data_IF_588167067955
#
_entry.id   IF_588167067955
#
_cell.length_a   1.000
_cell.length_b   1.000
_cell.length_c   1.000
_cell.angle_alpha   90.00
_cell.angle_beta   90.00
_cell.angle_gamma   90.00
#
_symmetry.space_group_name_H-M   'P 1'
#
loop_
_entity.id
_entity.type
_entity.pdbx_description
1 polymer ?
#
# COMPACT_ATOMS: atom_id res chain seq x y z
N UNK A 1 -22.21 -12.64 16.15
CA UNK A 1 -22.27 -11.37 16.58
C UNK A 1 -23.30 -10.81 16.07
N UNK A 2 -24.19 -9.98 16.79
CA UNK A 2 -25.19 -9.12 16.78
C UNK A 2 -24.89 -8.42 15.28
N UNK A 3 -25.21 -7.85 14.31
CA UNK A 3 -25.17 -7.12 13.15
C UNK A 3 -24.89 -5.75 13.58
N UNK A 4 -25.89 -5.09 14.47
CA UNK A 4 -25.35 -3.92 15.03
C UNK A 4 -24.58 -3.72 15.64
N UNK A 5 -24.18 -4.60 16.61
CA UNK A 5 -22.65 -4.90 17.36
C UNK A 5 -21.53 -4.88 16.42
N UNK A 6 -21.36 -5.38 15.44
CA UNK A 6 -20.34 -5.12 14.54
C UNK A 6 -19.88 -4.18 13.70
N UNK A 7 -21.51 -3.30 13.13
CA UNK A 7 -21.28 -2.10 12.88
C UNK A 7 -20.84 -0.90 13.81
N UNK A 8 -20.77 -1.52 14.96
CA UNK A 8 -20.63 -0.04 16.26
C UNK A 8 -18.81 -0.74 16.69
N UNK A 9 -18.38 -1.63 16.76
CA UNK A 9 -17.28 -2.02 16.71
C UNK A 9 -16.24 -1.87 15.56
N UNK A 10 -17.02 -2.04 14.62
CA UNK A 10 -16.06 -1.59 13.11
C UNK A 10 -15.96 -0.18 13.30
N UNK A 11 -17.06 0.17 13.36
CA UNK A 11 -16.96 2.17 13.36
C UNK A 11 -16.23 2.42 14.40
N UNK A 12 -16.13 2.20 15.74
CA UNK A 12 -15.15 2.53 16.59
C UNK A 12 -13.68 2.27 15.89
N UNK A 13 -13.69 1.22 15.66
CA UNK A 13 -11.97 0.85 15.27
C UNK A 13 -11.54 1.97 13.96
N UNK A 14 -12.42 2.10 13.30
CA UNK A 14 -12.07 3.00 12.41
C UNK A 14 -11.56 4.61 12.31
N UNK A 15 -12.57 5.28 13.50
CA UNK A 15 -12.44 6.40 14.36
C UNK A 15 -11.29 6.66 14.83
N UNK A 16 -10.59 5.19 15.76
CA UNK A 16 -9.58 5.02 16.81
C UNK A 16 -10.51 6.22 18.02
N UNK A 17 -11.83 4.98 18.59
CA UNK A 17 -12.58 5.79 19.84
C UNK A 17 -12.92 4.14 20.77
N UNK A 18 -12.90 4.87 21.86
CA UNK A 18 -12.83 3.84 22.59
C UNK A 18 -14.02 3.66 23.47
N UNK A 19 -15.14 4.50 23.15
CA UNK A 19 -16.38 3.93 23.82
C UNK A 19 -17.46 5.64 22.63
N UNK A 20 -17.62 4.69 22.07
CA UNK A 20 -19.13 5.58 20.63
C UNK A 20 -20.35 5.22 21.59
N UNK A 21 -20.62 5.13 22.54
CA UNK A 21 -21.65 5.17 23.34
C UNK A 21 -21.37 6.50 24.14
N UNK A 22 -20.49 6.74 24.32
CA UNK A 22 -19.73 7.85 25.64
C UNK A 22 -21.06 8.97 24.71
N UNK A 23 -20.57 10.23 26.40
CA UNK A 23 -21.78 11.65 25.69
C UNK A 23 -20.89 12.56 25.43
N UNK A 24 -19.38 11.91 25.02
CA UNK A 24 -18.33 13.22 24.48
C UNK A 24 -19.04 13.59 23.21
N UNK A 25 -18.67 14.82 23.06
CA UNK A 25 -18.83 16.08 21.84
C UNK A 25 -17.57 16.24 20.91
N UNK A 26 -16.78 15.96 21.97
CA UNK A 26 -15.79 15.91 20.80
C UNK A 26 -15.66 15.31 18.84
N UNK A 27 -15.59 16.00 18.13
CA UNK A 27 -15.89 15.92 16.46
C UNK A 27 -15.83 14.04 16.08
N UNK A 28 -15.03 13.48 16.66
CA UNK A 28 -14.67 12.04 16.23
C UNK A 28 -15.89 11.05 16.88
N UNK A 29 -16.02 11.48 18.18
CA UNK A 29 -17.07 10.58 18.86
C UNK A 29 -18.37 11.22 18.11
N UNK A 30 -18.46 12.32 17.86
CA UNK A 30 -19.85 12.76 17.02
C UNK A 30 -20.07 12.33 15.66
N UNK A 31 -19.06 12.15 15.01
CA UNK A 31 -18.80 11.47 13.28
C UNK A 31 -18.94 10.13 13.52
N UNK A 32 -18.46 9.74 14.82
CA UNK A 32 -18.41 7.86 14.38
C UNK A 32 -20.01 7.35 14.92
N UNK A 33 -20.77 8.35 15.89
CA UNK A 33 -21.96 8.03 16.40
C UNK A 33 -22.92 8.86 14.77
N UNK A 34 -22.89 9.20 13.88
CA UNK A 34 -23.63 9.81 12.62
C UNK A 34 -23.74 8.95 11.83
N UNK A 35 -22.49 8.36 11.75
CA UNK A 35 -22.20 7.17 10.59
C UNK A 35 -23.27 6.11 11.17
N UNK A 36 -22.85 5.66 12.04
CA UNK A 36 -23.59 4.70 12.14
C UNK A 36 -25.36 4.65 12.48
N UNK A 37 -25.85 5.97 13.41
CA UNK A 37 -27.49 6.23 12.88
C UNK A 37 -27.58 6.48 11.28
N UNK A 38 -26.62 7.34 10.65
CA UNK A 38 -27.18 6.63 8.92
C UNK A 38 -27.11 5.71 8.90
N UNK A 39 -26.41 4.51 9.14
CA UNK A 39 -26.45 3.43 8.03
C UNK A 39 -27.28 2.32 8.92
N UNK A 40 -27.22 2.51 10.02
CA UNK A 40 -28.33 2.00 10.56
C UNK A 40 -30.06 2.08 9.91
N UNK A 41 -29.84 3.55 9.62
CA UNK A 41 -31.55 3.87 9.37
C UNK A 41 -31.56 3.57 7.58
N UNK A 42 -30.46 3.50 7.04
CA UNK A 42 -30.56 3.28 5.55
C UNK A 42 -30.64 2.04 5.14
N UNK A 43 -30.21 0.74 6.25
CA UNK A 43 -29.97 -0.66 6.02
C UNK A 43 -30.97 -1.64 6.64
N UNK A 44 -31.88 -1.28 7.58
CA UNK A 44 -32.69 -1.41 7.93
C UNK A 44 -33.84 -0.89 8.62
N UNK A 45 -35.45 -1.20 8.78
CA UNK A 45 -36.30 0.04 9.02
C UNK A 45 -36.07 0.11 10.95
N UNK A 46 -35.06 0.56 11.38
CA UNK A 46 -34.82 0.87 13.09
C UNK A 46 -36.05 2.12 12.74
N UNK A 47 -36.26 2.49 13.79
CA UNK A 47 -37.01 3.44 14.05
C UNK A 47 -36.13 4.63 15.16
N UNK A 48 -36.05 6.25 14.66
CA UNK A 48 -35.33 6.87 15.45
C UNK A 48 -35.22 6.82 16.90
N UNK A 49 -36.31 5.93 17.58
CA UNK A 49 -36.40 5.62 18.62
C UNK A 49 -35.45 4.81 19.07
N UNK A 50 -35.62 3.42 17.99
CA UNK A 50 -34.90 2.44 18.88
C UNK A 50 -33.64 2.57 18.70
N UNK A 51 -33.06 4.01 17.75
CA UNK A 51 -31.56 3.89 17.41
C UNK A 51 -31.30 4.78 18.74
N UNK A 52 -31.86 5.70 19.32
CA UNK A 52 -31.58 6.41 20.43
C UNK A 52 -31.45 5.44 21.41
N UNK A 53 -32.57 4.77 21.78
CA UNK A 53 -32.26 3.44 22.89
C UNK A 53 -31.12 2.72 22.97
N UNK A 54 -30.56 2.39 21.80
CA UNK A 54 -29.29 1.55 21.79
C UNK A 54 -28.20 2.46 22.63
N UNK A 55 -28.51 4.17 22.30
CA UNK A 55 -27.17 5.22 22.11
C UNK A 55 -28.03 5.42 23.42
N UNK A 56 -28.63 5.44 24.24
CA UNK A 56 -29.09 5.94 25.38
C UNK A 56 -29.14 7.63 25.32
N UNK A 57 -29.85 8.10 23.80
CA UNK A 57 -30.06 9.62 23.43
C UNK A 57 -31.48 9.52 23.15
N UNK A 58 -31.39 10.92 23.16
CA UNK A 58 -33.10 11.03 22.39
C UNK A 58 -33.07 11.27 21.17
N UNK A 59 -34.26 10.73 20.32
CA UNK A 59 -34.38 10.99 18.85
C UNK A 59 -34.21 11.48 18.41
N UNK A 60 -34.33 13.19 19.04
CA UNK A 60 -34.23 13.98 17.97
C UNK A 60 -32.82 14.25 18.00
N UNK A 61 -31.64 13.94 18.51
CA UNK A 61 -30.05 13.71 18.35
C UNK A 61 -29.43 13.28 16.80
N UNK A 62 -30.28 11.56 17.14
CA UNK A 62 -30.65 10.85 16.12
C UNK A 62 -30.53 11.25 14.71
N UNK A 63 -32.00 12.30 14.70
CA UNK A 63 -32.30 12.91 13.67
C UNK A 63 -31.49 13.87 13.29
N UNK A 64 -31.26 14.88 14.09
CA UNK A 64 -30.02 16.16 13.67
C UNK A 64 -29.33 15.25 13.05
N UNK A 65 -28.42 14.33 13.76
CA UNK A 65 -27.06 14.04 13.17
C UNK A 65 -27.47 13.11 11.28
N UNK A 66 -28.59 12.42 11.44
CA UNK A 66 -28.62 12.11 10.01
C UNK A 66 -28.76 13.01 8.85
N UNK A 67 -29.69 14.43 9.37
CA UNK A 67 -29.80 15.40 8.34
C UNK A 67 -28.20 16.45 8.16
N UNK A 68 -27.87 16.00 9.23
CA UNK A 68 -25.88 16.98 9.04
C UNK A 68 -25.05 15.90 8.23
N UNK A 69 -25.79 14.92 8.00
CA UNK A 69 -24.65 13.83 7.28
C UNK A 69 -24.14 14.27 5.80
N UNK A 70 -25.31 14.95 5.13
CA UNK A 70 -24.22 15.14 3.59
C UNK A 70 -23.70 16.68 3.87
N UNK A 71 -24.02 17.05 4.49
CA UNK A 71 -23.01 18.24 5.05
C UNK A 71 -21.58 17.70 5.37
N UNK A 72 -21.90 17.23 6.54
CA UNK A 72 -20.53 16.54 6.92
C UNK A 72 -19.51 16.06 5.62
N UNK A 73 -20.16 15.24 5.17
CA UNK A 73 -19.49 14.31 3.90
C UNK A 73 -19.21 15.49 2.65
N UNK A 74 -19.84 16.73 2.74
CA UNK A 74 -19.41 17.30 1.57
C UNK A 74 -18.33 18.03 2.22
N UNK A 75 -18.26 18.62 3.19
CA UNK A 75 -17.48 19.11 3.86
C UNK A 75 -16.04 18.68 4.29
N UNK A 76 -15.82 17.39 4.95
CA UNK A 76 -14.54 16.78 5.47
C UNK A 76 -13.91 15.43 4.67
N UNK A 77 -13.39 15.67 4.06
CA UNK A 77 -13.04 14.84 2.72
C UNK A 77 -12.40 14.01 3.78
N UNK A 78 -11.86 13.65 5.31
CA UNK A 78 -10.86 12.86 6.02
C UNK A 78 -12.22 11.86 6.10
N UNK A 79 -13.60 12.56 6.69
CA UNK A 79 -14.49 11.79 7.37
C UNK A 79 -15.37 11.18 6.16
N UNK A 80 -15.72 11.85 4.82
CA UNK A 80 -15.77 11.31 3.64
C UNK A 80 -15.14 9.63 3.18
N UNK A 81 -14.07 9.90 3.30
CA UNK A 81 -12.89 8.64 3.08
C UNK A 81 -13.22 7.83 4.41
N UNK A 82 -13.35 7.81 5.54
CA UNK A 82 -13.90 7.31 6.87
C UNK A 82 -15.34 6.36 7.06
N UNK A 83 -15.79 7.29 6.02
CA UNK A 83 -18.13 6.72 5.86
C UNK A 83 -17.75 5.84 4.86
N UNK A 84 -16.97 5.77 3.36
CA UNK A 84 -17.05 5.05 2.69
C UNK A 84 -16.37 3.93 3.31
N UNK A 85 -15.05 3.75 3.32
CA UNK A 85 -14.53 2.28 3.91
C UNK A 85 -15.30 1.64 5.09
N UNK A 86 -16.27 2.34 6.07
CA UNK A 86 -17.05 1.79 6.94
C UNK A 86 -18.36 1.11 6.03
N UNK A 87 -19.03 2.07 5.09
CA UNK A 87 -19.80 1.52 4.26
C UNK A 87 -19.50 0.36 3.06
N UNK A 88 -18.50 0.40 2.77
CA UNK A 88 -18.08 -1.03 2.18
C UNK A 88 -17.81 -1.98 3.27
N UNK A 89 -16.96 -1.81 4.13
CA UNK A 89 -16.73 -3.26 5.11
C UNK A 89 -17.91 -3.88 5.40
N UNK A 90 -19.22 -2.64 5.63
CA UNK A 90 -20.41 -2.91 6.58
C UNK A 90 -21.47 -4.49 4.96
N UNK A 91 -21.02 -2.85 3.78
CA UNK A 91 -21.91 -4.12 2.85
C UNK A 91 -21.12 -5.58 2.53
N UNK A 92 -19.74 -5.67 2.39
CA UNK A 92 -19.57 -6.66 2.17
C UNK A 92 -19.86 -8.16 3.33
N UNK A 93 -20.38 -7.38 4.80
CA UNK A 93 -20.52 -8.62 5.39
C UNK A 93 -22.35 -8.60 5.26
N UNK A 94 -23.44 -8.16 4.60
CA UNK A 94 -24.67 -7.92 4.68
C UNK A 94 -25.15 -9.11 3.34
N UNK A 95 -24.34 -10.08 3.02
CA UNK A 95 -24.88 -11.09 2.04
C UNK A 95 -25.86 -12.06 2.24
N UNK A 96 -27.03 -11.33 3.41
CA UNK A 96 -28.06 -12.94 3.50
C UNK A 96 -29.24 -12.22 3.77
N UNK A 97 -29.65 -10.92 3.46
CA UNK A 97 -30.69 -10.35 3.39
C UNK A 97 -31.36 -10.44 2.34
N UNK A 98 -32.22 -10.90 2.11
CA UNK A 98 -33.05 -11.21 0.49
C UNK A 98 -33.94 -9.23 0.31
N UNK A 99 -33.54 -8.76 -0.49
CA UNK A 99 -34.32 -7.85 -0.72
C UNK A 99 -34.25 -7.55 -2.65
N UNK A 100 -35.26 -7.24 -2.81
CA UNK A 100 -35.52 -7.00 -4.36
C UNK A 100 -34.66 -6.84 -4.91
N UNK A 101 -34.20 -7.87 -6.29
CA UNK A 101 -33.56 -7.85 -7.41
C UNK A 101 -32.59 -6.82 -8.12
N UNK A 102 -33.60 -5.88 -8.07
CA UNK A 102 -33.35 -4.42 -8.19
C UNK A 102 -32.40 -3.37 -7.64
N UNK A 103 -32.69 -3.40 -5.92
CA UNK A 103 -31.84 -3.18 -5.34
C UNK A 103 -30.36 -3.53 -5.19
N UNK A 104 -30.58 -5.07 -5.76
CA UNK A 104 -29.00 -5.63 -5.57
C UNK A 104 -28.23 -5.24 -6.97
N UNK A 105 -29.25 -4.92 -8.00
CA UNK A 105 -28.35 -4.57 -9.30
C UNK A 105 -27.92 -2.93 -9.26
N UNK A 106 -28.84 -2.19 -8.33
CA UNK A 106 -28.33 -1.10 -8.12
C UNK A 106 -27.18 -1.02 -7.19
N UNK A 107 -27.15 -2.03 -6.06
CA UNK A 107 -25.79 -1.72 -5.16
C UNK A 107 -24.62 -2.45 -6.11
N UNK A 108 -24.84 -3.31 -6.78
CA UNK A 108 -23.69 -3.99 -7.26
C UNK A 108 -23.15 -2.71 -8.51
N UNK A 109 -24.06 -2.08 -9.00
CA UNK A 109 -23.55 -0.71 -10.15
C UNK A 109 -22.65 0.13 -9.05
N UNK A 110 -23.26 0.31 -7.83
CA UNK A 110 -22.74 1.69 -6.57
C UNK A 110 -21.31 0.81 -6.65
N UNK A 111 -21.39 -0.25 -6.30
CA UNK A 111 -20.11 -1.30 -6.11
C UNK A 111 -18.60 -0.98 -6.93
N UNK A 112 -19.21 -1.64 -8.34
CA UNK A 112 -18.76 -1.41 -9.23
C UNK A 112 -18.01 -0.10 -10.24
N UNK A 113 -18.75 0.85 -9.27
CA UNK A 113 -18.28 1.92 -9.89
C UNK A 113 -17.21 2.89 -9.07
N UNK A 114 -17.29 2.00 -7.62
CA UNK A 114 -16.79 2.62 -6.52
C UNK A 114 -15.25 1.66 -6.99
N UNK A 115 -15.17 0.54 -7.23
CA UNK A 115 -14.42 -0.04 -7.65
C UNK A 115 -12.92 0.12 -9.16
N UNK A 116 -14.09 0.72 -9.99
CA UNK A 116 -13.44 1.45 -11.23
C UNK A 116 -12.47 2.81 -10.51
N UNK A 117 -13.12 3.37 -9.68
CA UNK A 117 -12.38 4.60 -9.41
C UNK A 117 -11.27 3.96 -8.20
N UNK A 118 -11.44 3.43 -7.67
CA UNK A 118 -10.28 2.92 -6.69
C UNK A 118 -8.86 1.97 -7.93
N UNK A 119 -9.16 1.21 -8.82
CA UNK A 119 -8.41 1.00 -9.87
C UNK A 119 -7.86 1.81 -10.38
N UNK A 120 -8.15 3.17 -11.05
CA UNK A 120 -7.75 4.57 -11.12
C UNK A 120 -6.61 4.66 -10.18
N UNK A 121 -7.25 4.72 -9.17
CA UNK A 121 -5.90 5.55 -8.07
C UNK A 121 -4.89 4.59 -8.18
N UNK A 122 -5.01 3.19 -7.99
CA UNK A 122 -3.99 2.07 -7.73
C UNK A 122 -2.93 2.21 -9.05
N UNK A 123 -3.66 2.74 -10.24
CA UNK A 123 -2.81 2.57 -11.30
C UNK A 123 -2.23 3.72 -11.56
N UNK A 124 -2.56 5.18 -10.98
CA UNK A 124 -1.69 6.43 -10.75
C UNK A 124 -0.52 6.25 -9.99
N UNK A 125 -0.65 5.68 -8.51
CA UNK A 125 0.31 5.18 -7.86
C UNK A 125 1.23 4.40 -8.46
N UNK A 126 0.85 3.42 -8.97
CA UNK A 126 1.65 2.53 -9.68
C UNK A 126 2.49 2.84 -10.86
N UNK A 127 1.91 3.93 -11.58
CA UNK A 127 2.75 4.83 -12.52
C UNK A 127 3.77 5.72 -11.89
N UNK A 128 3.48 6.53 -10.96
CA UNK A 128 3.78 7.08 -10.04
C UNK A 128 5.59 6.43 -9.25
N UNK A 129 4.85 4.77 -8.80
CA UNK A 129 6.04 4.49 -8.59
C UNK A 129 7.58 3.60 -9.55
N UNK A 130 6.82 3.71 -10.48
CA UNK A 130 7.30 3.05 -11.90
C UNK A 130 8.59 4.55 -12.26
N UNK A 131 7.78 5.44 -12.44
CA UNK A 131 8.69 6.58 -12.41
C UNK A 131 9.60 7.10 -11.47
N UNK A 132 9.57 6.69 -10.11
CA UNK A 132 10.36 6.89 -9.51
C UNK A 132 11.74 5.96 -9.29
N UNK A 133 11.43 4.63 -9.77
CA UNK A 133 12.22 3.39 -9.86
C UNK A 133 12.82 3.83 -11.02
N UNK A 134 12.37 4.03 -11.86
CA UNK A 134 12.98 5.16 -13.47
C UNK A 134 13.89 5.72 -13.04
N UNK A 135 13.71 6.96 -12.17
CA UNK A 135 14.45 8.28 -11.84
C UNK A 135 15.85 7.93 -10.86
N UNK A 136 15.52 6.54 -10.08
CA UNK A 136 16.19 6.10 -9.15
C UNK A 136 17.45 5.12 -9.75
N UNK A 137 17.07 4.35 -10.88
CA UNK A 137 17.53 3.21 -12.00
C UNK A 137 19.05 4.53 -12.92
N UNK A 138 17.64 5.61 -12.88
CA UNK A 138 18.91 6.98 -13.90
C UNK A 138 19.56 7.64 -13.25
N UNK A 139 19.56 7.61 -11.79
CA UNK A 139 20.92 8.16 -11.25
C UNK A 139 22.54 7.57 -10.47
N UNK A 140 23.32 7.45 -11.41
CA UNK A 140 24.36 6.61 -11.23
C UNK A 140 24.68 5.52 -11.07
N UNK A 141 23.95 4.44 -11.46
CA UNK A 141 24.02 2.92 -11.88
C UNK A 141 25.63 3.11 -13.13
N UNK A 142 26.00 2.32 -13.07
CA UNK A 142 27.56 1.91 -13.80
C UNK A 142 26.57 1.19 -14.90
N UNK A 143 26.77 2.31 -16.21
CA UNK A 143 25.94 1.55 -17.37
C UNK A 143 26.50 0.35 -18.16
N UNK A 144 27.13 -0.47 -17.70
CA UNK A 144 28.54 -1.70 -18.10
C UNK A 144 27.31 -2.79 -16.36
N UNK A 145 27.91 -4.08 -17.47
CA UNK A 145 27.14 -5.03 -17.04
C UNK A 145 28.47 -6.15 -17.35
N UNK A 146 27.82 -7.54 -16.54
CA UNK A 146 29.18 -8.26 -16.47
C UNK A 146 29.55 -8.69 -17.95
N UNK A 147 28.44 -8.47 -19.00
CA UNK A 147 28.78 -8.31 -20.35
C UNK A 147 30.12 -7.46 -21.21
N UNK A 148 30.38 -6.91 -20.49
CA UNK A 148 31.31 -5.18 -20.98
C UNK A 148 31.98 -5.20 -20.23
N UNK A 149 32.65 -6.64 -19.24
CA UNK A 149 34.36 -6.86 -18.28
C UNK A 149 34.99 -6.85 -19.73
N UNK A 150 35.52 -7.37 -20.81
CA UNK A 150 36.33 -7.67 -21.89
C UNK A 150 36.79 -6.56 -22.76
N UNK A 151 35.23 -5.50 -22.33
CA UNK A 151 35.35 -3.62 -23.02
C UNK A 151 35.79 -3.16 -22.38
N UNK A 152 35.65 -2.94 -21.12
CA UNK A 152 36.30 -2.32 -19.90
C UNK A 152 37.36 -2.60 -19.91
N UNK A 153 38.13 -3.34 -19.95
CA UNK A 153 39.80 -4.18 -19.58
C UNK A 153 40.63 -3.58 -21.00
N UNK A 154 39.82 -3.30 -22.05
CA UNK A 154 40.64 -3.16 -23.51
C UNK A 154 40.43 -1.52 -23.56
N UNK A 155 39.40 -0.82 -22.76
CA UNK A 155 39.49 0.68 -22.80
C UNK A 155 40.92 1.72 -22.92
N UNK A 156 41.55 1.60 -24.08
CA UNK A 156 43.01 2.57 -23.79
C UNK A 156 42.94 3.46 -22.70
N UNK A 157 41.41 4.71 -23.37
CA UNK A 157 41.61 5.84 -22.78
C UNK A 157 41.22 5.80 -21.13
N UNK A 158 41.15 4.62 -20.32
CA UNK A 158 40.94 4.41 -19.39
C UNK A 158 42.13 4.82 -17.91
N UNK A 159 42.34 5.10 -17.35
CA UNK A 159 43.18 4.61 -16.37
C UNK A 159 42.77 2.74 -15.36
N UNK A 160 44.01 2.67 -14.90
CA UNK A 160 44.02 1.44 -14.12
C UNK A 160 42.82 1.37 -13.32
N UNK A 161 43.05 2.48 -12.52
CA UNK A 161 41.61 2.75 -11.38
C UNK A 161 40.58 2.73 -11.75
N UNK A 162 39.96 3.67 -12.46
CA UNK A 162 38.55 3.53 -13.53
C UNK A 162 37.99 2.33 -13.92
N UNK A 163 39.22 1.64 -14.28
CA UNK A 163 38.71 0.33 -14.80
C UNK A 163 38.53 -0.59 -13.77
N UNK A 164 39.31 -0.43 -12.78
CA UNK A 164 39.15 -1.23 -11.77
C UNK A 164 37.71 -0.69 -10.72
N UNK A 165 37.85 0.49 -10.88
CA UNK A 165 36.36 1.00 -9.94
C UNK A 165 35.09 0.58 -10.99
N UNK A 166 34.79 0.57 -12.05
CA UNK A 166 34.10 0.22 -13.00
C UNK A 166 33.71 -1.15 -12.74
N UNK A 167 34.77 -2.15 -12.84
CA UNK A 167 34.29 -3.28 -12.68
C UNK A 167 34.56 -3.77 -11.07
N UNK A 168 34.74 -3.25 -10.09
CA UNK A 168 34.09 -3.22 -8.94
C UNK A 168 32.08 -3.02 -8.56
N UNK A 169 32.06 -1.56 -9.57
CA UNK A 169 30.76 -1.61 -9.58
C UNK A 169 29.62 -2.58 -9.69
N UNK A 170 30.28 -3.40 -11.09
CA UNK A 170 29.31 -4.15 -11.84
C UNK A 170 29.05 -5.51 -10.37
N UNK A 171 30.43 -5.19 -9.78
CA UNK A 171 30.14 -7.15 -8.79
C UNK A 171 29.56 -6.16 -7.76
N UNK A 172 29.28 -4.80 -7.76
CA UNK A 172 28.22 -4.28 -5.97
C UNK A 172 26.67 -4.64 -6.32
N UNK A 173 26.56 -4.41 -7.88
CA UNK A 173 25.62 -3.72 -8.49
C UNK A 173 24.46 -5.93 -8.60
N UNK A 174 25.64 -6.80 -9.01
CA UNK A 174 25.57 -8.08 -8.83
C UNK A 174 24.89 -8.61 -7.68
N UNK A 175 25.31 -7.99 -6.51
CA UNK A 175 25.20 -8.80 -5.01
C UNK A 175 24.17 -7.98 -4.60
N UNK A 176 23.54 -6.70 -4.91
CA UNK A 176 22.67 -6.06 -4.84
C UNK A 176 21.34 -6.30 -4.89
N UNK A 177 21.11 -7.18 -6.32
CA UNK A 177 20.11 -7.88 -6.58
C UNK A 177 20.05 -8.91 -6.25
N UNK A 178 20.70 -10.19 -5.71
CA UNK A 178 20.43 -11.00 -4.43
C UNK A 178 19.34 -10.67 -3.57
N UNK A 179 18.47 -11.36 -2.85
CA UNK A 179 17.89 -11.06 -1.82
C UNK A 179 17.53 -12.13 -1.09
N UNK A 180 16.95 -12.01 -0.16
CA UNK A 180 16.80 -13.38 0.96
C UNK A 180 15.45 -14.16 0.16
N UNK A 181 15.32 -14.45 -0.74
CA UNK A 181 14.54 -15.44 -1.98
C UNK A 181 15.89 -15.92 -3.06
N UNK A 182 16.82 -15.42 -3.20
CA UNK A 182 17.12 -15.91 -3.94
C UNK A 182 17.96 -16.97 -3.57
N UNK A 183 17.50 -18.19 -4.97
CA UNK A 183 18.24 -19.63 -5.24
C UNK A 183 19.85 -19.84 -4.75
N UNK A 184 19.87 -21.14 -4.38
CA UNK A 184 21.16 -21.69 -4.05
C UNK A 184 22.20 -21.20 -5.51
N UNK A 185 21.56 -21.41 -6.85
CA UNK A 185 21.91 -21.36 -7.87
C UNK A 185 21.95 -20.10 -8.21
N UNK A 186 21.55 -19.63 -8.20
CA UNK A 186 21.45 -18.06 -8.98
C UNK A 186 22.97 -17.26 -7.83
N UNK A 187 22.70 -17.18 -6.01
CA UNK A 187 23.92 -16.81 -5.58
C UNK A 187 25.15 -17.80 -6.04
N UNK A 188 25.41 -18.86 -6.14
CA UNK A 188 26.34 -19.38 -7.16
C UNK A 188 27.00 -18.92 -8.61
N UNK A 189 25.95 -18.71 -9.55
CA UNK A 189 26.25 -17.88 -10.53
C UNK A 189 26.95 -16.44 -10.40
N UNK A 190 26.14 -15.73 -9.66
CA UNK A 190 27.04 -14.37 -8.75
C UNK A 190 28.17 -14.33 -8.72
N UNK A 191 28.26 -15.24 -7.49
CA UNK A 191 30.11 -15.82 -7.21
C UNK A 191 30.76 -16.43 -8.54
N UNK A 192 30.45 -16.90 -9.47
CA UNK A 192 31.35 -17.20 -10.80
C UNK A 192 31.48 -16.35 -11.33
N UNK A 193 30.59 -15.38 -11.67
CA UNK A 193 30.57 -13.74 -12.30
C UNK A 193 31.34 -12.97 -11.51
N UNK A 194 31.18 -13.07 -10.41
CA UNK A 194 32.37 -12.08 -9.82
C UNK A 194 33.72 -12.80 -9.88
N UNK A 195 34.32 -14.21 -9.63
CA UNK A 195 35.34 -14.33 -9.72
C UNK A 195 36.25 -14.19 -10.81
N UNK A 196 35.06 -14.41 -12.24
CA UNK A 196 35.96 -12.93 -13.80
C UNK A 196 35.93 -12.17 -13.25
N UNK A 197 35.35 -11.40 -12.73
CA UNK A 197 35.93 -9.75 -12.39
C UNK A 197 37.61 -9.79 -12.25
N UNK A 198 37.06 -10.40 -10.79
CA UNK A 198 38.40 -10.06 -9.90
C UNK A 198 40.04 -10.62 -10.37
N UNK A 199 39.69 -11.74 -11.74
CA UNK A 199 40.58 -12.18 -12.21
C UNK A 199 41.12 -11.15 -13.55
N UNK A 200 40.38 -10.24 -14.53
CA UNK A 200 40.35 -9.69 -14.88
C UNK A 200 40.99 -8.25 -14.11
N UNK A 201 40.65 -7.91 -12.88
CA UNK A 201 40.81 -6.92 -12.20
C UNK A 201 42.45 -7.62 -11.83
N UNK A 202 43.02 -8.82 -11.29
CA UNK A 202 44.58 -9.16 -11.29
C UNK A 202 45.17 -8.75 -12.52
N UNK A 203 44.32 -8.73 -13.77
CA UNK A 203 45.38 -8.59 -14.76
C UNK A 203 46.16 -6.82 -14.82
N UNK A 204 45.18 -6.51 -14.24
CA UNK A 204 45.32 -4.48 -14.04
C UNK A 204 45.98 -4.37 -13.47
N UNK A 205 45.85 -4.84 -11.69
CA UNK A 205 46.16 -4.68 -10.34
C UNK A 205 46.40 -6.26 -9.78
N UNK A 206 47.49 -6.78 -9.66
CA UNK A 206 48.01 -7.77 -9.07
C UNK A 206 47.89 -8.06 -7.53
N UNK A 207 47.98 -6.64 -7.43
CA UNK A 207 47.81 -7.06 -5.67
C UNK A 207 46.68 -7.25 -4.91
N UNK A 208 45.73 -6.40 -6.08
CA UNK A 208 44.38 -5.68 -5.42
C UNK A 208 43.53 -7.30 -5.75
N UNK A 209 44.03 -7.90 -7.20
CA UNK A 209 42.81 -9.14 -7.49
C UNK A 209 43.54 -10.33 -7.01
N UNK A 210 44.39 -10.55 -6.37
CA UNK A 210 44.67 -11.58 -5.44
C UNK A 210 44.60 -11.52 -3.92
N UNK A 211 44.01 -10.02 -3.31
CA UNK A 211 43.12 -10.20 -2.36
C UNK A 211 41.90 -10.24 -2.52
N UNK A 212 41.26 -9.59 -3.56
CA UNK A 212 39.85 -10.14 -3.48
C UNK A 212 39.60 -11.56 -4.10
N UNK A 213 40.25 -12.28 -4.53
CA UNK A 213 40.09 -13.63 -5.20
C UNK A 213 40.45 -14.64 -3.85
N UNK A 214 41.34 -14.23 -2.88
CA UNK A 214 41.56 -15.00 -1.53
C UNK A 214 40.44 -14.65 -0.45
N UNK A 215 40.28 -13.25 -0.56
CA UNK A 215 38.50 -13.10 0.25
C UNK A 215 37.52 -13.69 0.21
N UNK A 216 36.93 -14.03 -1.07
CA UNK A 216 36.15 -14.64 -2.12
C UNK A 216 36.10 -16.76 -1.57
N UNK A 217 36.98 -17.00 -0.81
CA UNK A 217 37.19 -18.48 -0.38
C UNK A 217 36.80 -18.79 0.30
#
# INVERSE_FOLDING_TARGET
>A
MNPIEKLITLTASVFNIDDIYSKSRVTKYVYARAVVFYLLRKNHYMTFKDIADIFNKHHATVLHSIKEMPYMLKFDKNFEAKFNKIKLLWLDNVENLDFSVENNVKNLQERNNLLNLLIKEYQSHTTILKNKILFMASKEDCPYTILDVDKIYNYSTWSTKRKVDALLHIDCIMYCNLGIDSTITERKEVKQKSKLIYRTIKKLDESAGKQFLLAMD
#
